data_IF_389763772840
#
_entry.id   IF_389763772840
#
_cell.length_a   1.000
_cell.length_b   1.000
_cell.length_c   1.000
_cell.angle_alpha   90.00
_cell.angle_beta   90.00
_cell.angle_gamma   90.00
#
_symmetry.space_group_name_H-M   'P 1'
#
loop_
_entity.id
_entity.type
_entity.pdbx_description
1 polymer ?
#
# COMPACT_ATOMS: atom_id res chain seq x y z
N UNK A 1 -11.92 7.54 38.15
CA UNK A 1 -11.66 8.06 35.89
C UNK A 1 -9.82 7.36 35.99
N UNK A 2 -10.57 6.43 35.28
CA UNK A 2 -9.95 5.26 34.47
C UNK A 2 -8.76 5.87 33.51
N UNK A 3 -8.03 5.91 33.55
CA UNK A 3 -7.05 6.54 32.04
C UNK A 3 -6.65 5.24 31.97
N UNK A 4 -7.19 5.15 30.27
CA UNK A 4 -6.99 4.29 29.33
C UNK A 4 -5.20 3.78 29.08
N UNK A 5 -5.17 2.65 29.95
CA UNK A 5 -3.57 2.27 29.34
C UNK A 5 -3.08 1.65 27.86
N UNK A 6 -4.08 1.50 27.44
CA UNK A 6 -4.02 0.62 25.83
C UNK A 6 -3.54 1.03 24.67
N UNK A 7 -3.12 2.71 24.91
CA UNK A 7 -2.12 3.46 23.70
C UNK A 7 -0.91 3.24 23.39
N UNK A 8 -0.67 1.84 24.31
CA UNK A 8 1.21 1.40 24.17
C UNK A 8 1.55 0.88 23.43
N UNK A 9 0.62 -0.38 22.88
CA UNK A 9 1.52 -0.97 21.64
C UNK A 9 1.71 -0.89 20.69
N UNK A 10 0.60 0.11 19.58
CA UNK A 10 1.14 0.63 18.04
C UNK A 10 1.86 2.10 18.35
N UNK A 11 1.80 2.68 19.39
CA UNK A 11 2.94 3.89 19.84
C UNK A 11 4.77 3.68 20.17
N UNK A 12 4.46 2.08 20.60
CA UNK A 12 5.57 1.62 20.70
C UNK A 12 6.40 0.76 19.43
N UNK A 13 5.17 0.48 18.91
CA UNK A 13 5.89 -0.37 17.38
C UNK A 13 6.34 0.82 16.77
N UNK A 14 5.23 2.04 16.49
CA UNK A 14 5.92 2.66 15.74
C UNK A 14 6.80 3.98 16.24
N UNK A 15 7.56 3.96 17.45
CA UNK A 15 8.28 4.52 17.77
C UNK A 15 9.35 3.68 17.76
N UNK A 16 9.32 2.20 18.08
CA UNK A 16 10.72 1.36 17.41
C UNK A 16 10.90 1.40 15.86
N UNK A 17 10.07 1.84 15.11
CA UNK A 17 10.22 1.84 13.66
C UNK A 17 10.87 3.17 13.34
N UNK A 18 11.14 4.02 14.15
CA UNK A 18 11.22 5.58 13.91
C UNK A 18 12.81 5.53 13.81
N UNK A 19 13.68 4.95 14.30
CA UNK A 19 14.74 4.60 14.95
C UNK A 19 16.22 4.55 14.32
N UNK A 20 16.56 5.61 13.49
CA UNK A 20 18.09 5.18 12.90
C UNK A 20 18.15 7.28 12.98
N UNK A 21 19.38 7.93 13.71
CA UNK A 21 19.57 8.50 14.48
C UNK A 21 19.55 10.25 14.56
N UNK A 22 19.72 11.01 15.95
CA UNK A 22 19.98 12.07 16.37
C UNK A 22 19.55 12.37 17.75
N UNK A 23 20.39 12.31 19.24
CA UNK A 23 20.68 12.91 19.63
C UNK A 23 19.64 13.04 21.13
N UNK A 24 19.88 12.51 22.01
CA UNK A 24 20.95 12.37 23.12
C UNK A 24 20.51 12.01 24.63
N UNK A 25 21.33 11.82 25.81
CA UNK A 25 20.81 12.03 27.39
C UNK A 25 19.91 10.53 27.76
N UNK A 26 20.13 9.66 28.03
CA UNK A 26 20.98 9.07 29.32
C UNK A 26 19.61 8.62 30.45
N UNK A 27 19.59 7.35 30.89
CA UNK A 27 18.71 6.83 32.12
C UNK A 27 17.97 6.23 32.06
N UNK A 28 17.78 4.91 31.02
CA UNK A 28 16.65 3.72 31.38
C UNK A 28 17.87 2.32 31.08
N UNK A 29 18.95 2.28 31.35
CA UNK A 29 19.82 1.56 30.98
C UNK A 29 19.52 0.60 31.81
N UNK A 30 18.53 -0.79 32.00
CA UNK A 30 18.66 -2.46 31.97
C UNK A 30 17.68 -3.19 31.77
N UNK A 31 16.48 -2.67 31.06
CA UNK A 31 15.20 -3.53 31.08
C UNK A 31 15.28 -3.07 29.57
N UNK A 32 15.59 -2.10 28.99
CA UNK A 32 15.43 -2.15 27.12
C UNK A 32 16.49 -3.58 26.54
N UNK A 33 17.82 -4.11 27.14
CA UNK A 33 18.29 -4.98 26.26
C UNK A 33 17.76 -6.58 26.38
N UNK A 34 16.69 -6.45 27.40
CA UNK A 34 15.97 -7.89 27.19
C UNK A 34 15.15 -8.17 26.02
N UNK A 35 14.47 -7.05 26.07
CA UNK A 35 13.12 -6.81 25.07
C UNK A 35 14.15 -6.73 23.38
N UNK A 36 15.29 -6.30 23.41
CA UNK A 36 16.11 -6.01 22.66
C UNK A 36 16.58 -7.63 21.95
N UNK A 37 17.01 -8.51 22.83
CA UNK A 37 17.66 -9.61 22.56
C UNK A 37 16.81 -10.41 22.09
N UNK A 38 15.23 -10.63 22.61
CA UNK A 38 14.14 -11.06 22.30
C UNK A 38 13.49 -10.32 20.61
N UNK A 39 13.73 -9.63 20.61
CA UNK A 39 13.26 -9.05 19.05
C UNK A 39 14.39 -9.15 17.99
N UNK A 40 15.66 -9.42 18.16
CA UNK A 40 16.42 -9.74 17.32
C UNK A 40 16.38 -11.06 16.16
N UNK A 41 15.73 -11.40 17.19
CA UNK A 41 15.18 -13.04 16.58
C UNK A 41 13.84 -13.29 15.37
N UNK A 42 13.08 -12.04 15.58
CA UNK A 42 12.40 -11.88 14.04
C UNK A 42 13.22 -11.99 13.17
N UNK A 43 13.60 -13.59 12.34
CA UNK A 43 14.47 -13.62 11.44
C UNK A 43 14.01 -12.76 10.46
N UNK A 44 14.46 -11.91 9.39
CA UNK A 44 14.18 -11.28 8.35
C UNK A 44 14.63 -12.25 7.33
N UNK A 45 12.92 -12.87 6.98
CA UNK A 45 13.45 -13.48 5.64
C UNK A 45 13.74 -13.22 4.50
N UNK A 46 14.70 -13.28 4.60
CA UNK A 46 15.26 -13.02 2.64
C UNK A 46 15.25 -13.95 1.56
N UNK A 47 14.11 -13.76 0.81
CA UNK A 47 13.84 -14.30 -1.08
C UNK A 47 14.81 -13.93 -1.56
N UNK A 48 15.94 -14.81 -2.41
CA UNK A 48 16.50 -14.66 -3.57
C UNK A 48 15.96 -15.67 -4.56
N UNK A 49 15.51 -15.00 -6.11
CA UNK A 49 15.09 -15.64 -6.78
C UNK A 49 15.78 -15.75 -7.90
N UNK A 50 15.28 -16.88 -8.85
CA UNK A 50 15.51 -16.91 -10.33
C UNK A 50 14.46 -16.06 -10.76
N UNK A 51 14.83 -14.69 -11.21
CA UNK A 51 13.21 -13.93 -12.20
C UNK A 51 13.19 -14.74 -13.44
N UNK A 52 13.89 -15.33 -13.87
CA UNK A 52 14.01 -15.70 -15.33
C UNK A 52 12.55 -16.93 -15.26
N UNK A 53 13.01 -17.86 -14.37
CA UNK A 53 12.64 -19.08 -13.77
C UNK A 53 11.02 -18.85 -13.20
N UNK A 54 11.27 -17.48 -11.94
CA UNK A 54 10.13 -17.02 -11.59
C UNK A 54 9.05 -16.63 -12.56
N UNK A 55 9.10 -16.07 -13.87
CA UNK A 55 8.28 -15.71 -15.07
C UNK A 55 7.59 -16.59 -16.09
N UNK A 56 8.49 -17.64 -16.05
CA UNK A 56 8.38 -18.60 -16.87
C UNK A 56 7.47 -19.66 -16.29
N UNK A 57 7.46 -19.73 -14.63
CA UNK A 57 6.17 -20.34 -14.34
C UNK A 57 4.55 -19.23 -13.93
N UNK A 58 4.92 -18.09 -14.50
CA UNK A 58 3.84 -17.25 -13.72
C UNK A 58 2.41 -17.42 -14.85
N UNK A 59 1.83 -17.80 -14.67
CA UNK A 59 0.43 -17.71 -15.34
C UNK A 59 -0.30 -16.87 -15.56
N UNK A 60 0.25 -16.02 -16.73
CA UNK A 60 -0.25 -15.36 -17.68
C UNK A 60 -2.15 -15.05 -17.62
N UNK A 61 -2.86 -14.47 -16.66
CA UNK A 61 -4.29 -14.34 -17.07
C UNK A 61 -4.56 -13.57 -17.84
N UNK A 62 -6.02 -13.91 -18.67
CA UNK A 62 -6.36 -13.10 -19.76
C UNK A 62 -7.09 -11.84 -19.29
N UNK A 63 -6.50 -11.00 -18.10
CA UNK A 63 -6.90 -9.90 -18.07
C UNK A 63 -5.52 -9.12 -18.28
N UNK A 64 -4.37 -9.45 -18.57
CA UNK A 64 -3.76 -9.12 -19.19
C UNK A 64 -2.98 -9.01 -20.20
N UNK A 65 -3.25 -7.36 -20.95
CA UNK A 65 -3.10 -6.97 -22.66
C UNK A 65 -2.06 -6.52 -23.31
N UNK A 66 -1.27 -5.90 -21.86
CA UNK A 66 -0.14 -5.18 -22.17
C UNK A 66 0.80 -5.61 -21.28
N UNK A 67 2.35 -5.04 -21.89
CA UNK A 67 3.53 -5.21 -20.69
C UNK A 67 3.20 -4.47 -19.40
N UNK A 68 2.45 -3.81 -19.58
CA UNK A 68 2.16 -2.98 -18.05
C UNK A 68 0.88 -3.55 -16.73
N UNK A 69 0.26 -4.20 -17.79
CA UNK A 69 -0.67 -5.38 -16.96
C UNK A 69 0.02 -6.59 -16.47
N UNK A 70 1.17 -6.98 -17.59
CA UNK A 70 2.09 -8.04 -17.00
C UNK A 70 2.74 -7.33 -15.47
N UNK A 71 3.44 -6.17 -15.71
CA UNK A 71 4.09 -6.09 -14.54
C UNK A 71 3.36 -5.81 -13.35
N UNK A 72 2.16 -5.36 -13.31
CA UNK A 72 1.14 -5.18 -12.24
C UNK A 72 0.91 -5.94 -11.81
N UNK A 73 0.22 -7.42 -12.52
CA UNK A 73 -0.16 -8.72 -12.36
C UNK A 73 0.79 -9.55 -11.73
N UNK A 74 2.17 -9.80 -12.25
CA UNK A 74 3.34 -10.72 -11.95
C UNK A 74 3.86 -9.77 -10.68
N UNK A 75 3.74 -8.37 -10.21
CA UNK A 75 3.98 -7.94 -9.12
C UNK A 75 3.22 -8.39 -7.99
N UNK A 76 2.00 -8.38 -7.71
CA UNK A 76 0.81 -8.48 -7.38
C UNK A 76 1.02 -9.95 -6.46
N UNK A 77 1.47 -11.26 -7.64
CA UNK A 77 1.67 -12.59 -7.89
C UNK A 77 2.93 -12.81 -6.98
N UNK A 78 3.71 -12.08 -7.32
CA UNK A 78 5.01 -12.14 -6.20
C UNK A 78 4.78 -11.78 -4.83
N UNK A 79 4.09 -10.28 -4.91
CA UNK A 79 4.76 -9.94 -3.51
C UNK A 79 3.42 -9.41 -2.77
N UNK A 80 2.24 -8.91 -3.36
CA UNK A 80 1.14 -9.39 -2.03
C UNK A 80 0.24 -10.27 -2.06
N UNK A 81 1.25 -11.17 -1.39
CA UNK A 81 0.35 -12.44 -0.64
C UNK A 81 0.23 -14.33 -1.04
N UNK A 82 0.96 -13.99 -2.35
CA UNK A 82 0.89 -15.86 -2.84
C UNK A 82 2.38 -16.30 -2.76
N UNK A 83 3.16 -15.63 -3.19
CA UNK A 83 4.43 -16.56 -3.45
C UNK A 83 5.36 -16.16 -2.32
N UNK A 84 5.75 -15.26 -1.52
CA UNK A 84 6.38 -15.02 -1.02
C UNK A 84 6.18 -13.99 0.46
N UNK A 85 5.34 -14.38 0.54
CA UNK A 85 4.48 -13.54 1.90
C UNK A 85 5.22 -13.97 3.26
N UNK A 86 5.98 -14.85 3.62
CA UNK A 86 6.59 -15.32 4.74
C UNK A 86 7.82 -14.57 4.63
N UNK A 87 8.30 -13.61 3.83
CA UNK A 87 9.45 -13.23 3.41
C UNK A 87 9.50 -11.77 3.81
N UNK A 88 10.77 -11.11 4.20
CA UNK A 88 10.53 -9.82 4.46
C UNK A 88 11.51 -8.77 3.80
N UNK A 89 12.11 -9.84 2.82
CA UNK A 89 12.87 -9.30 1.93
C UNK A 89 12.74 -10.10 0.28
N UNK A 90 12.65 -9.61 -0.75
CA UNK A 90 12.80 -10.55 -1.94
C UNK A 90 13.49 -9.76 -2.41
N UNK A 91 14.63 -10.45 -3.22
CA UNK A 91 15.63 -10.15 -4.56
C UNK A 91 15.47 -11.35 -5.16
N UNK A 92 14.63 -10.11 -6.58
CA UNK A 92 14.31 -11.15 -8.03
C UNK A 92 15.66 -10.80 -8.89
N UNK A 93 16.53 -11.38 -9.15
CA UNK A 93 17.77 -11.70 -10.28
C UNK A 93 17.24 -12.31 -11.61
N UNK A 94 17.57 -11.06 -12.43
CA UNK A 94 17.59 -11.92 -14.27
C UNK A 94 18.90 -11.78 -14.56
N UNK A 95 19.35 -12.60 -15.62
CA UNK A 95 20.39 -13.05 -16.09
C UNK A 95 20.74 -12.03 -17.19
N UNK A 96 21.60 -12.13 -17.15
CA UNK A 96 22.74 -11.10 -18.17
C UNK A 96 22.72 -11.39 -19.22
N UNK A 97 21.98 -10.72 -20.76
CA UNK A 97 22.15 -11.50 -21.66
C UNK A 97 23.61 -10.76 -22.61
N UNK A 98 24.68 -11.03 -22.64
CA UNK A 98 25.98 -10.96 -23.41
C UNK A 98 26.17 -11.41 -24.73
N UNK A 99 26.24 -10.86 -25.80
CA UNK A 99 26.46 -11.34 -26.95
C UNK A 99 27.36 -12.14 -27.73
N UNK A 100 28.56 -12.07 -26.63
CA UNK A 100 29.69 -13.05 -26.53
C UNK A 100 29.95 -14.10 -25.46
N UNK A 101 28.64 -14.44 -25.36
CA UNK A 101 28.56 -15.76 -24.27
C UNK A 101 28.36 -17.27 -24.92
N UNK A 102 28.73 -18.25 -23.98
CA UNK A 102 28.44 -20.05 -24.30
C UNK A 102 27.14 -19.88 -24.13
N UNK A 103 26.46 -19.19 -23.83
CA UNK A 103 25.25 -19.41 -23.87
C UNK A 103 24.11 -18.43 -24.58
N UNK A 104 24.28 -17.72 -25.59
CA UNK A 104 24.16 -17.13 -26.64
C UNK A 104 24.06 -18.55 -27.77
N UNK A 105 25.89 -18.85 -27.74
CA UNK A 105 26.14 -19.58 -28.86
C UNK A 105 25.16 -21.25 -29.09
N UNK A 106 25.01 -21.55 -27.92
CA UNK A 106 23.84 -22.65 -27.71
C UNK A 106 22.57 -22.39 -27.94
N UNK A 107 22.65 -21.38 -27.58
CA UNK A 107 20.39 -20.50 -27.62
C UNK A 107 20.06 -20.21 -29.25
N UNK A 108 21.30 -19.97 -30.14
CA UNK A 108 21.29 -20.25 -31.77
C UNK A 108 21.26 -21.64 -32.45
N UNK A 109 21.68 -22.65 -31.49
CA UNK A 109 21.59 -24.38 -31.61
C UNK A 109 20.56 -24.37 -31.32
N UNK A 110 19.98 -24.03 -30.37
CA UNK A 110 18.49 -24.58 -29.74
C UNK A 110 17.18 -23.71 -30.90
N UNK A 111 17.64 -23.05 -31.42
CA UNK A 111 16.47 -22.58 -32.17
C UNK A 111 16.05 -23.36 -33.32
N UNK A 112 17.18 -23.93 -33.72
CA UNK A 112 16.86 -24.63 -34.95
C UNK A 112 16.42 -24.02 -36.38
N UNK A 113 16.96 -22.64 -36.68
CA UNK A 113 16.83 -21.88 -37.66
C UNK A 113 15.62 -21.11 -37.76
N UNK A 114 14.54 -21.40 -36.42
CA UNK A 114 13.58 -19.95 -36.31
C UNK A 114 14.02 -19.22 -36.25
N UNK A 115 13.51 -17.61 -36.34
CA UNK A 115 14.13 -16.88 -36.15
C UNK A 115 12.93 -15.83 -35.32
N UNK A 116 13.08 -15.94 -33.97
CA UNK A 116 12.14 -15.24 -32.93
C UNK A 116 11.53 -14.21 -33.30
N UNK A 117 10.48 -14.14 -33.06
CA UNK A 117 9.64 -12.43 -33.15
C UNK A 117 10.38 -11.54 -32.00
N UNK A 118 11.41 -10.45 -32.47
CA UNK A 118 11.84 -9.47 -31.55
C UNK A 118 10.77 -8.42 -31.77
N UNK A 119 9.65 -8.56 -30.50
CA UNK A 119 9.14 -7.87 -29.90
C UNK A 119 9.39 -6.40 -29.29
N UNK A 120 9.59 -5.21 -29.64
CA UNK A 120 9.58 -3.59 -28.60
C UNK A 120 8.84 -3.73 -27.53
N UNK A 121 9.26 -3.64 -27.01
CA UNK A 121 9.10 -3.86 -24.72
C UNK A 121 8.81 -1.82 -24.91
N UNK A 122 7.80 -1.66 -24.30
CA UNK A 122 7.30 -0.91 -23.73
C UNK A 122 5.77 -0.97 -22.46
N UNK A 123 5.49 0.28 -22.10
CA UNK A 123 4.09 0.02 -21.52
C UNK A 123 3.04 -0.52 -22.15
N UNK A 124 2.57 0.13 -22.68
CA UNK A 124 1.36 -0.25 -24.24
C UNK A 124 1.60 -1.23 -25.03
N UNK A 125 2.68 -2.13 -25.02
CA UNK A 125 3.36 -3.23 -26.00
C UNK A 125 1.95 -4.64 -26.12
N UNK A 126 1.27 -4.63 -26.41
CA UNK A 126 0.52 -5.66 -26.90
C UNK A 126 0.72 -6.63 -26.76
N UNK A 127 0.25 -7.51 -25.66
CA UNK A 127 1.01 -9.00 -25.39
C UNK A 127 -0.44 -9.94 -24.83
N UNK A 128 -1.85 -9.60 -25.07
CA UNK A 128 -2.77 -10.31 -24.56
C UNK A 128 -2.89 -11.55 -25.66
N UNK A 129 -2.47 -11.65 -26.80
CA UNK A 129 -2.91 -12.75 -27.74
C UNK A 129 -1.31 -13.79 -27.38
N UNK A 130 -0.66 -13.21 -27.42
CA UNK A 130 0.89 -14.25 -27.32
C UNK A 130 1.72 -14.17 -26.08
N UNK A 131 1.46 -15.81 -26.08
CA UNK A 131 1.63 -16.71 -25.12
C UNK A 131 3.52 -16.76 -24.57
N UNK A 132 3.92 -16.63 -23.77
CA UNK A 132 4.97 -16.36 -22.95
C UNK A 132 6.20 -17.24 -23.26
N UNK A 133 6.42 -17.62 -23.66
CA UNK A 133 6.82 -19.33 -24.59
C UNK A 133 7.62 -18.32 -25.59
N UNK A 134 6.56 -17.64 -26.26
CA UNK A 134 6.56 -16.98 -27.82
C UNK A 134 7.28 -15.77 -27.51
N UNK A 135 6.85 -15.16 -26.36
CA UNK A 135 7.42 -13.51 -25.94
C UNK A 135 8.80 -13.52 -25.35
N UNK A 136 9.00 -14.71 -24.45
CA UNK A 136 10.26 -14.98 -24.61
C UNK A 136 11.37 -15.94 -25.49
N UNK A 137 11.09 -15.82 -26.60
CA UNK A 137 11.46 -16.63 -27.41
C UNK A 137 13.21 -15.96 -27.71
N UNK A 138 12.47 -14.44 -28.03
CA UNK A 138 13.45 -13.33 -28.54
C UNK A 138 14.90 -13.14 -27.55
N UNK A 139 16.29 -12.93 -27.45
CA UNK A 139 16.90 -12.91 -26.60
C UNK A 139 16.98 -11.12 -26.45
N UNK A 140 16.84 -10.23 -27.10
CA UNK A 140 16.67 -8.79 -26.70
C UNK A 140 15.41 -8.65 -26.25
N UNK A 141 14.09 -9.54 -26.64
CA UNK A 141 12.80 -9.66 -26.04
C UNK A 141 12.82 -9.56 -24.73
N UNK A 142 13.29 -10.73 -23.76
CA UNK A 142 13.69 -11.06 -22.85
C UNK A 142 14.38 -10.37 -22.36
N UNK A 143 15.57 -9.52 -22.51
CA UNK A 143 16.39 -8.75 -21.88
C UNK A 143 15.56 -7.42 -21.38
N UNK A 144 15.19 -6.58 -22.47
CA UNK A 144 14.41 -5.41 -22.50
C UNK A 144 13.02 -5.74 -21.46
N UNK A 145 12.22 -6.71 -21.49
CA UNK A 145 11.41 -7.19 -21.11
C UNK A 145 11.60 -7.63 -19.52
N UNK A 146 12.62 -8.10 -19.31
CA UNK A 146 13.45 -8.32 -17.72
C UNK A 146 13.76 -6.94 -16.91
N UNK A 147 14.93 -5.89 -18.39
CA UNK A 147 14.48 -4.78 -17.28
C UNK A 147 13.58 -3.87 -17.00
N UNK A 148 12.45 -4.06 -18.27
CA UNK A 148 11.13 -3.27 -17.59
C UNK A 148 10.42 -3.84 -15.88
N UNK A 149 10.66 -5.07 -16.51
CA UNK A 149 9.74 -6.21 -15.05
C UNK A 149 10.51 -5.65 -14.02
N UNK A 150 12.30 -5.26 -14.13
CA UNK A 150 13.03 -5.03 -12.66
C UNK A 150 12.79 -3.79 -12.20
N UNK A 151 12.38 -2.91 -13.43
CA UNK A 151 12.47 -1.17 -13.02
C UNK A 151 10.93 -1.16 -12.13
N UNK A 152 10.05 -2.02 -12.65
CA UNK A 152 8.45 -2.29 -12.07
C UNK A 152 8.44 -2.84 -10.86
N UNK A 153 9.59 -3.84 -10.40
CA UNK A 153 9.63 -4.22 -8.96
C UNK A 153 9.78 -3.49 -8.07
N UNK A 154 10.95 -2.88 -8.50
CA UNK A 154 11.51 -2.18 -7.55
C UNK A 154 10.46 -1.02 -7.68
N UNK A 155 10.12 -0.21 -8.51
CA UNK A 155 8.77 1.00 -8.18
C UNK A 155 7.69 0.19 -6.64
N UNK A 156 7.45 -1.36 -8.07
CA UNK A 156 6.15 -1.52 -6.54
C UNK A 156 6.59 -1.47 -5.32
N UNK A 157 7.55 -2.18 -5.12
CA UNK A 157 8.11 -2.49 -3.52
C UNK A 157 8.63 -0.74 -3.02
N UNK A 158 8.99 0.04 -3.44
CA UNK A 158 9.37 1.38 -2.90
C UNK A 158 7.87 1.81 -2.20
N UNK A 159 6.83 1.97 -3.74
CA UNK A 159 5.37 2.17 -3.38
C UNK A 159 4.59 1.57 -2.73
N UNK A 160 4.82 0.40 -2.31
CA UNK A 160 4.04 -0.56 -0.92
C UNK A 160 4.41 -0.22 0.15
N UNK A 161 5.99 0.12 0.41
CA UNK A 161 7.10 0.29 1.43
C UNK A 161 6.39 2.27 2.02
N UNK A 162 6.53 2.34 1.68
CA UNK A 162 6.35 4.43 1.20
C UNK A 162 4.33 4.26 1.75
N UNK A 163 3.56 2.84 0.88
CA UNK A 163 2.34 3.12 1.80
C UNK A 163 1.62 2.44 3.15
N UNK A 164 2.60 1.39 3.02
CA UNK A 164 2.25 1.09 4.81
C UNK A 164 2.61 1.78 5.70
N UNK A 165 4.27 2.74 5.57
CA UNK A 165 4.83 3.66 6.38
C UNK A 165 3.79 4.85 6.30
N UNK A 166 3.18 5.29 6.00
CA UNK A 166 1.90 6.53 5.75
C UNK A 166 0.54 5.98 6.35
N UNK A 167 0.35 4.46 6.08
CA UNK A 167 -0.74 3.82 6.69
C UNK A 167 -0.89 3.81 8.34
N UNK A 168 0.46 3.18 8.78
CA UNK A 168 1.20 3.32 9.76
C UNK A 168 1.04 4.38 11.13
N UNK A 169 1.17 5.81 9.73
CA UNK A 169 1.30 7.57 10.65
C UNK A 169 -0.02 7.79 10.54
N UNK A 170 -1.27 7.04 9.71
CA UNK A 170 -2.61 7.54 9.60
C UNK A 170 -3.30 6.83 10.31
N UNK A 171 -3.11 5.14 11.05
CA UNK A 171 -3.76 5.04 12.31
C UNK A 171 -4.47 4.91 13.29
N UNK A 172 -3.32 6.06 14.30
CA UNK A 172 -4.37 6.94 15.30
C UNK A 172 -5.22 7.78 15.48
N UNK A 173 -5.23 8.28 13.96
CA UNK A 173 -5.96 9.36 13.66
C UNK A 173 -7.44 8.56 12.63
N UNK A 174 -7.07 7.43 12.58
CA UNK A 174 -8.33 6.61 12.01
C UNK A 174 -8.77 5.86 12.80
N UNK A 175 -8.00 5.20 14.16
CA UNK A 175 -9.26 4.98 15.37
C UNK A 175 -9.46 5.50 15.93
N UNK A 176 -9.28 6.95 16.18
CA UNK A 176 -9.31 8.33 16.63
C UNK A 176 -10.95 8.38 15.85
N UNK A 177 -10.85 8.93 14.92
CA UNK A 177 -12.09 9.34 14.44
C UNK A 177 -13.58 7.92 13.97
N UNK A 178 -12.80 6.96 13.81
CA UNK A 178 -14.00 5.76 13.66
C UNK A 178 -14.42 5.53 14.88
N UNK A 179 -14.02 6.31 15.73
CA UNK A 179 -14.44 5.88 17.27
C UNK A 179 -13.76 5.18 18.20
N UNK A 180 -13.32 5.54 18.93
CA UNK A 180 -12.89 5.15 20.21
C UNK A 180 -13.57 5.99 21.79
N UNK A 181 -13.37 5.27 22.85
CA UNK A 181 -14.42 5.14 23.51
C UNK A 181 -14.68 6.22 23.90
N UNK A 182 -13.55 7.14 23.62
CA UNK A 182 -13.66 8.63 24.12
C UNK A 182 -14.11 9.78 23.03
N UNK A 183 -14.45 9.09 21.53
CA UNK A 183 -14.16 9.81 20.41
C UNK A 183 -16.27 10.09 19.97
N UNK A 184 -16.79 9.52 20.22
CA UNK A 184 -18.09 8.84 19.84
C UNK A 184 -17.66 7.90 18.31
N UNK A 185 -18.76 7.32 17.73
CA UNK A 185 -18.79 6.99 16.79
C UNK A 185 -19.59 7.64 15.71
N UNK A 186 -19.61 7.58 14.33
CA UNK A 186 -20.58 7.69 13.61
C UNK A 186 -21.67 7.00 12.92
N UNK A 187 -23.05 7.11 13.08
CA UNK A 187 -23.73 6.29 13.19
C UNK A 187 -23.97 5.15 11.77
N UNK A 188 -24.45 3.96 12.16
CA UNK A 188 -24.18 2.87 11.07
C UNK A 188 -22.70 2.58 10.17
N UNK A 189 -21.56 3.08 10.84
CA UNK A 189 -20.53 3.29 10.31
C UNK A 189 -19.49 1.78 11.24
N UNK A 190 -19.77 1.52 10.97
CA UNK A 190 -19.23 0.26 11.97
C UNK A 190 -17.05 0.51 11.49
N UNK A 191 -16.34 -0.11 12.40
CA UNK A 191 -14.46 -0.18 11.58
C UNK A 191 -14.69 -0.93 10.81
N UNK A 192 -15.11 -1.78 10.52
CA UNK A 192 -15.15 -2.65 8.76
C UNK A 192 -15.30 -1.73 7.48
N UNK A 193 -16.40 -0.66 7.85
CA UNK A 193 -16.45 0.38 6.51
C UNK A 193 -15.42 1.11 6.40
N UNK A 194 -15.15 2.15 7.73
CA UNK A 194 -13.87 2.34 7.57
C UNK A 194 -12.63 1.88 7.52
N UNK A 195 -12.44 0.82 7.94
CA UNK A 195 -11.13 0.00 7.33
C UNK A 195 -11.38 -0.20 5.98
N UNK A 196 -12.35 -0.61 5.27
CA UNK A 196 -12.38 -0.85 3.62
C UNK A 196 -12.06 1.10 3.02
N UNK A 197 -12.53 1.53 3.56
CA UNK A 197 -12.66 3.56 3.07
C UNK A 197 -10.64 3.51 3.05
N UNK A 198 -10.17 3.15 4.27
CA UNK A 198 -9.03 3.75 4.75
C UNK A 198 -8.25 2.61 3.84
N UNK A 199 -8.38 1.37 3.72
CA UNK A 199 -7.43 0.85 2.12
C UNK A 199 -7.78 1.30 1.16
N UNK A 200 -8.32 1.97 0.67
CA UNK A 200 -8.82 2.52 -0.63
C UNK A 200 -8.39 3.83 -0.57
N UNK A 201 -7.84 4.68 0.30
CA UNK A 201 -7.41 6.24 0.48
C UNK A 201 -6.63 6.34 -0.41
N UNK A 202 -6.55 7.77 -0.77
CA UNK A 202 -5.39 8.54 -1.23
C UNK A 202 -4.83 9.09 0.08
N UNK A 203 -3.21 9.05 -0.67
CA UNK A 203 -2.08 9.74 0.24
C UNK A 203 -2.46 10.85 0.62
N UNK A 204 -3.20 11.96 0.49
CA UNK A 204 -3.65 13.12 1.08
C UNK A 204 -4.45 12.89 2.45
N UNK A 205 -4.93 11.63 2.02
CA UNK A 205 -5.98 11.17 3.12
C UNK A 205 -5.31 10.36 4.11
N UNK A 206 -4.47 10.05 3.73
CA UNK A 206 -3.48 9.32 4.65
C UNK A 206 -2.57 10.05 5.67
N UNK A 207 -2.08 11.66 4.16
CA UNK A 207 -1.35 12.26 4.87
C UNK A 207 -2.59 13.05 6.63
N UNK A 208 -3.99 13.42 5.91
CA UNK A 208 -4.37 13.91 6.58
C UNK A 208 -4.88 13.25 8.28
N UNK A 209 -5.42 12.19 7.96
CA UNK A 209 -5.17 11.22 9.09
C UNK A 209 -4.32 10.72 9.80
N UNK A 210 -3.02 11.38 9.41
CA UNK A 210 -1.39 11.08 10.48
C UNK A 210 -1.38 12.40 10.89
N UNK A 211 -1.69 13.24 10.47
CA UNK A 211 -1.83 15.03 10.72
C UNK A 211 -2.85 14.96 12.30
N UNK A 212 -3.68 14.67 11.74
CA UNK A 212 -4.94 14.87 12.95
C UNK A 212 -4.19 14.32 14.53
N UNK A 213 -2.81 13.08 14.71
CA UNK A 213 -2.16 12.73 15.38
C UNK A 213 -0.98 13.09 15.73
N UNK A 214 -1.21 14.63 15.09
CA UNK A 214 0.23 14.98 15.45
C UNK A 214 0.55 16.90 15.40
N UNK A 215 -0.68 17.06 14.95
CA UNK A 215 -0.13 18.59 14.40
C UNK A 215 -0.68 19.37 15.71
N UNK A 216 -0.68 20.49 16.53
CA UNK A 216 -1.18 21.51 16.94
C UNK A 216 -2.60 22.28 16.82
N UNK A 217 -2.93 22.06 15.61
CA UNK A 217 -3.99 22.64 14.81
C UNK A 217 -4.73 22.42 14.22
N UNK A 218 -5.66 22.08 13.92
CA UNK A 218 -6.46 21.47 12.28
C UNK A 218 -5.95 22.36 11.65
N UNK A 219 -6.05 22.72 10.41
CA UNK A 219 -5.95 23.29 8.95
C UNK A 219 -6.83 22.82 8.06
N UNK A 220 -7.14 23.69 7.48
CA UNK A 220 -8.04 23.24 6.56
C UNK A 220 -8.17 22.27 5.57
N UNK A 221 -7.18 22.26 4.93
CA UNK A 221 -6.59 20.82 4.20
C UNK A 221 -6.88 19.29 5.24
N UNK A 222 -6.62 19.93 6.02
CA UNK A 222 -7.01 18.16 6.93
C UNK A 222 -8.28 18.11 7.30
N UNK A 223 -9.10 19.54 7.04
CA UNK A 223 -10.74 19.53 7.05
C UNK A 223 -11.11 18.66 5.97
N UNK A 224 -10.92 19.47 4.87
CA UNK A 224 -11.63 18.95 3.62
C UNK A 224 -11.06 17.61 3.20
N UNK A 225 -9.72 17.34 2.92
CA UNK A 225 -9.30 15.94 3.03
C UNK A 225 -10.47 14.54 3.91
N UNK A 226 -10.52 15.04 5.44
CA UNK A 226 -10.99 13.87 6.11
C UNK A 226 -12.66 14.39 5.34
N UNK A 227 -13.19 15.44 5.38
CA UNK A 227 -14.96 15.64 4.80
C UNK A 227 -14.51 14.56 3.65
N UNK A 228 -13.78 14.63 2.27
CA UNK A 228 -14.07 14.15 1.54
C UNK A 228 -14.11 12.63 2.20
N UNK A 229 -13.12 12.36 2.76
CA UNK A 229 -13.17 10.91 3.41
C UNK A 229 -14.54 10.33 3.60
N UNK A 230 -15.14 11.09 5.02
CA UNK A 230 -16.70 11.12 5.25
C UNK A 230 -17.84 10.83 4.12
N UNK A 231 -18.16 11.73 3.10
CA UNK A 231 -18.34 11.59 2.00
C UNK A 231 -18.20 9.91 1.02
N UNK A 232 -16.69 9.60 1.10
CA UNK A 232 -16.67 8.27 0.46
C UNK A 232 -17.15 7.22 1.74
N UNK A 233 -17.51 7.30 3.06
CA UNK A 233 -17.53 6.73 3.45
C UNK A 233 -19.56 6.16 3.49
N UNK A 234 -20.11 7.39 3.46
CA UNK A 234 -21.74 7.33 2.88
C UNK A 234 -21.98 7.03 1.71
N UNK A 235 -21.21 7.12 0.99
CA UNK A 235 -21.55 6.84 -0.61
C UNK A 235 -20.04 6.19 -1.30
N UNK A 236 -19.44 4.99 -0.66
CA UNK A 236 -18.44 4.91 -1.40
C UNK A 236 -18.68 4.82 -3.25
N UNK A 237 -16.99 5.14 -3.50
CA UNK A 237 -16.35 5.78 -4.73
C UNK A 237 -17.72 6.77 -5.64
N UNK A 238 -17.91 8.25 -4.42
CA UNK A 238 -18.61 9.27 -4.75
C UNK A 238 -17.54 10.18 -5.19
N UNK A 239 -17.71 11.19 -6.11
CA UNK A 239 -16.94 12.00 -6.56
C UNK A 239 -17.49 13.33 -5.93
N UNK A 240 -18.21 13.11 -4.80
CA UNK A 240 -18.87 14.15 -3.69
C UNK A 240 -17.76 14.69 -3.13
N UNK A 241 -17.03 15.84 -2.61
CA UNK A 241 -15.77 16.00 -1.72
C UNK A 241 -16.79 16.87 -0.13
N UNK A 242 -17.90 17.31 -0.28
CA UNK A 242 -18.77 18.21 0.35
C UNK A 242 -19.63 17.32 0.97
N UNK A 243 -20.09 17.67 2.31
CA UNK A 243 -20.75 16.54 2.97
C UNK A 243 -21.99 17.10 2.69
N UNK A 244 -22.48 18.53 2.45
CA UNK A 244 -23.62 19.34 2.23
C UNK A 244 -24.38 18.68 1.56
N UNK A 245 -23.62 18.25 0.16
CA UNK A 245 -23.91 17.80 -1.05
C UNK A 245 -24.18 16.32 -0.95
N UNK A 246 -23.61 15.36 -0.27
CA UNK A 246 -23.93 13.87 0.48
C UNK A 246 -25.01 14.04 0.60
N UNK A 247 -25.44 15.20 2.04
CA UNK A 247 -26.42 14.76 2.46
C UNK A 247 -27.87 15.19 2.09
N UNK A 248 -27.84 16.35 1.06
CA UNK A 248 -28.69 16.28 -0.22
C UNK A 248 -29.13 15.18 -0.99
N UNK A 249 -27.92 15.20 -1.77
CA UNK A 249 -28.03 13.41 -2.73
C UNK A 249 -29.08 12.53 -1.88
N UNK A 250 -28.34 11.76 -0.93
CA UNK A 250 -28.80 11.00 0.32
C UNK A 250 -30.29 11.44 0.55
N UNK A 251 -30.46 12.58 1.38
CA UNK A 251 -31.90 12.41 1.41
C UNK A 251 -33.03 13.01 0.22
N UNK A 252 -32.66 13.70 -1.17
CA UNK A 252 -33.49 13.64 -1.95
C UNK A 252 -33.71 12.15 -2.67
N UNK A 253 -32.88 11.64 -3.06
CA UNK A 253 -32.48 9.87 -4.12
C UNK A 253 -32.59 8.66 -3.03
N UNK A 254 -31.65 8.79 -2.17
CA UNK A 254 -32.50 7.80 -0.79
C UNK A 254 -33.20 7.71 -0.33
N UNK A 255 -33.78 9.04 0.15
CA UNK A 255 -34.95 9.20 1.29
C UNK A 255 -34.49 8.31 2.76
N UNK A 256 -33.44 9.01 2.70
CA UNK A 256 -32.44 8.22 4.37
C UNK A 256 -32.95 9.64 4.80
N UNK A 257 -33.19 9.12 6.33
CA UNK A 257 -33.88 9.79 7.52
C UNK A 257 -32.80 10.14 8.40
N UNK A 258 -32.54 11.50 9.05
CA UNK A 258 -32.01 11.18 10.48
C UNK A 258 -30.68 10.67 10.69
N UNK A 259 -30.12 9.78 11.19
CA UNK A 259 -29.25 9.36 11.72
C UNK A 259 -28.51 8.78 10.67
N UNK A 260 -29.25 8.54 9.42
CA UNK A 260 -28.50 7.48 8.35
C UNK A 260 -27.88 8.69 7.15
N UNK A 261 -28.18 10.18 7.49
CA UNK A 261 -27.80 11.01 7.20
C UNK A 261 -25.62 11.31 7.13
N UNK A 262 -24.95 12.12 6.57
CA UNK A 262 -23.44 12.26 6.85
C UNK A 262 -23.78 13.33 8.35
N UNK A 263 -22.98 13.46 9.16
CA UNK A 263 -22.80 14.46 10.07
C UNK A 263 -23.64 16.10 8.79
N UNK A 264 -23.50 17.06 9.81
CA UNK A 264 -23.73 18.67 9.32
C UNK A 264 -22.41 18.70 9.94
N UNK A 265 -21.72 19.84 8.90
CA UNK A 265 -19.98 20.13 9.18
C UNK A 265 -20.15 20.99 10.04
N UNK A 266 -21.23 21.55 11.18
CA UNK A 266 -21.12 21.81 12.51
C UNK A 266 -20.60 20.76 13.14
N UNK A 267 -21.31 19.77 13.19
CA UNK A 267 -21.28 18.44 13.82
C UNK A 267 -19.82 17.73 13.42
N UNK A 268 -19.04 17.50 12.29
CA UNK A 268 -18.06 17.16 11.94
C UNK A 268 -16.85 17.71 12.79
N UNK A 269 -16.99 19.10 13.45
CA UNK A 269 -15.61 19.89 13.15
C UNK A 269 -15.66 18.95 14.90
N UNK A 270 -16.40 19.21 15.85
CA UNK A 270 -16.29 18.59 17.18
C UNK A 270 -15.83 17.58 17.09
N UNK A 271 -16.47 16.43 16.22
CA UNK A 271 -15.80 15.15 16.17
C UNK A 271 -13.93 15.35 15.58
N UNK A 272 -13.86 16.17 15.01
CA UNK A 272 -12.01 15.91 14.00
C UNK A 272 -11.26 16.63 15.39
N UNK A 273 -11.95 17.70 16.29
CA UNK A 273 -11.59 17.79 17.13
C UNK A 273 -11.10 17.13 18.71
N UNK A 274 -12.13 16.40 18.73
CA UNK A 274 -12.30 15.03 20.37
C UNK A 274 -11.14 13.80 19.34
N UNK A 275 -11.00 13.66 18.05
CA UNK A 275 -10.46 12.67 17.17
C UNK A 275 -9.17 13.15 17.25
N UNK A 276 -8.85 14.67 17.60
CA UNK A 276 -7.48 14.82 17.29
C UNK A 276 -6.91 14.93 18.94
N UNK A 277 -7.76 15.51 19.72
CA UNK A 277 -7.31 15.66 21.11
C UNK A 277 -6.87 14.36 21.91
N UNK A 278 -7.72 12.97 21.41
CA UNK A 278 -7.39 11.37 21.72
C UNK A 278 -5.97 11.01 20.91
N UNK A 279 -5.73 11.40 19.98
CA UNK A 279 -4.13 11.43 19.30
C UNK A 279 -3.02 11.84 20.05
N UNK A 280 -3.14 13.20 20.66
CA UNK A 280 -2.29 13.51 22.06
C UNK A 280 -2.08 13.03 23.14
N UNK A 281 -3.42 12.66 23.74
CA UNK A 281 -3.09 11.98 25.31
C UNK A 281 -3.23 10.63 24.93
#
# INVERSE_FOLDING_TARGET
MHHCLAKHKLMDALESMQVLPAKGNDNAYTSTNAILENNKNLHEKAAIVDGMALLHTYHKPNTVKTCLDLGISFNKWIGLGQKFNNYSELHVVFDSYKENSLKKALREIRQKGSDPIQYKIGPETKIGSVPMNKLLAHDNTKHKLTEFLSHQILEFGMTNKKRALESLKALPGLQALSGADVTGSFASKGKVKWWRTFNSASDKLLLALAELGTTSSLTEDVRTNIEACICQLYIPKTALTDIEAVRWFLFTQKQYLDENLPPTRSALNPALLRARLQCFE
#
